data_IF_260275564635
#
_entry.id   IF_260275564635
#
_cell.length_a   1.000
_cell.length_b   1.000
_cell.length_c   1.000
_cell.angle_alpha   90.00
_cell.angle_beta   90.00
_cell.angle_gamma   90.00
#
_symmetry.space_group_name_H-M   'P 1'
#
loop_
_entity.id
_entity.type
_entity.pdbx_description
1 polymer ?
#
# COMPACT_ATOMS: atom_id res chain seq x y z
N UNK A 1 -4.44 -5.52 -11.64
CA UNK A 1 -4.44 -6.63 -10.66
C UNK A 1 -3.66 -6.13 -9.63
N UNK A 2 -3.72 -6.33 -8.61
CA UNK A 2 -3.00 -6.25 -7.56
C UNK A 2 -1.50 -7.36 -7.68
N UNK A 3 -0.45 -6.45 -7.63
CA UNK A 3 0.84 -7.11 -7.83
C UNK A 3 1.43 -7.66 -6.88
N UNK A 4 1.78 -8.62 -6.35
CA UNK A 4 1.83 -9.39 -5.87
C UNK A 4 3.17 -8.87 -5.30
N UNK A 5 4.54 -8.26 -5.55
CA UNK A 5 5.48 -8.03 -5.47
C UNK A 5 5.34 -6.83 -4.13
N UNK A 6 3.84 -5.81 -4.23
CA UNK A 6 3.84 -4.73 -3.70
C UNK A 6 3.40 -4.65 -2.53
N UNK A 7 2.31 -6.45 -2.52
CA UNK A 7 1.49 -6.81 -1.46
C UNK A 7 2.57 -7.58 -0.41
N UNK A 8 3.75 -8.32 -0.85
CA UNK A 8 4.83 -8.46 -0.41
C UNK A 8 5.76 -7.78 0.31
N UNK A 9 5.88 -6.21 -0.37
CA UNK A 9 6.61 -5.19 0.49
C UNK A 9 5.95 -4.63 1.58
N UNK A 10 4.43 -4.89 1.32
CA UNK A 10 3.50 -4.33 2.82
C UNK A 10 3.84 -5.01 3.74
N UNK A 11 3.79 -6.25 3.47
CA UNK A 11 3.88 -7.79 4.53
C UNK A 11 5.02 -7.62 5.55
N UNK A 12 5.89 -7.08 4.41
CA UNK A 12 7.66 -7.35 4.83
C UNK A 12 7.34 -5.85 6.19
N UNK A 13 6.43 -5.16 6.11
CA UNK A 13 5.70 -4.06 6.85
C UNK A 13 6.64 -2.67 6.25
N UNK A 14 6.21 -1.55 6.98
CA UNK A 14 6.31 -0.06 6.42
C UNK A 14 7.89 0.39 6.40
N UNK A 15 9.07 -0.75 6.95
CA UNK A 15 10.19 0.03 6.62
C UNK A 15 10.56 -0.49 5.47
N UNK A 16 10.44 -1.83 4.84
CA UNK A 16 10.56 -2.30 3.96
C UNK A 16 9.80 -1.65 2.62
N UNK A 17 8.38 -1.19 2.90
CA UNK A 17 7.56 0.27 1.64
C UNK A 17 8.57 1.27 1.73
N UNK A 18 8.80 1.54 2.75
CA UNK A 18 9.63 3.01 2.44
C UNK A 18 11.04 2.78 1.65
N UNK A 19 11.77 1.89 2.05
CA UNK A 19 13.38 1.68 1.45
C UNK A 19 12.75 1.37 0.06
N UNK A 20 12.09 1.06 -0.34
CA UNK A 20 11.42 0.90 -1.77
C UNK A 20 11.10 1.90 -2.39
N UNK A 21 10.06 2.61 -1.62
CA UNK A 21 9.70 3.83 -2.32
C UNK A 21 10.89 4.98 -2.53
N UNK A 22 12.27 4.64 -1.58
CA UNK A 22 13.42 6.22 -1.90
C UNK A 22 14.24 5.23 -3.11
N UNK A 23 14.19 4.13 -3.30
CA UNK A 23 14.35 3.98 -4.69
C UNK A 23 14.46 3.51 -5.73
N UNK A 24 12.55 3.45 -5.93
CA UNK A 24 11.69 3.64 -6.99
C UNK A 24 10.76 4.66 -7.02
N UNK A 25 11.46 5.89 -6.88
CA UNK A 25 9.98 6.96 -6.49
C UNK A 25 8.98 7.18 -7.78
N UNK A 26 9.06 6.65 -8.62
CA UNK A 26 8.54 6.79 -10.07
C UNK A 26 7.96 6.26 -10.47
N UNK A 27 7.35 4.85 -9.69
CA UNK A 27 6.61 3.75 -9.89
C UNK A 27 5.26 3.79 -8.93
N UNK A 28 3.83 3.46 -9.79
CA UNK A 28 2.96 4.22 -9.19
C UNK A 28 2.48 2.31 -8.58
N UNK A 29 2.61 2.20 -7.98
CA UNK A 29 2.30 0.77 -7.30
C UNK A 29 0.54 0.38 -7.59
N UNK A 30 0.61 -0.79 -7.64
CA UNK A 30 -1.25 -1.26 -8.84
C UNK A 30 -1.21 -2.17 -7.27
N UNK A 31 -2.12 -1.86 -6.34
CA UNK A 31 -3.05 -2.29 -5.43
C UNK A 31 -4.40 -2.64 -5.62
N UNK A 32 -4.98 -2.81 -6.95
CA UNK A 32 -6.01 -2.76 -6.92
C UNK A 32 -6.97 -4.13 -7.32
N UNK A 33 -7.87 -4.51 -6.86
CA UNK A 33 -8.36 -5.26 -6.71
C UNK A 33 -8.28 -5.81 -5.11
N UNK A 34 -7.05 -5.84 -4.53
CA UNK A 34 -6.11 -6.43 -3.62
C UNK A 34 -7.10 -6.69 -2.29
N UNK A 35 -7.02 -7.75 -1.78
CA UNK A 35 -7.77 -7.67 -0.26
C UNK A 35 -6.32 -7.58 0.53
N UNK A 36 -6.99 -6.52 1.28
CA UNK A 36 -6.02 -5.41 2.16
C UNK A 36 -6.76 -5.71 4.04
N UNK A 37 -8.11 -6.86 3.68
CA UNK A 37 -8.91 -6.30 4.73
C UNK A 37 -8.27 -7.32 5.90
N UNK A 38 -8.60 -6.27 7.09
CA UNK A 38 -7.76 -6.69 8.37
C UNK A 38 -6.11 -6.49 8.41
N UNK A 39 -5.83 -5.73 7.64
CA UNK A 39 -4.54 -5.54 7.34
C UNK A 39 -4.08 -4.13 8.41
N UNK A 40 -2.79 -4.10 9.23
CA UNK A 40 -2.54 -3.32 9.66
C UNK A 40 -1.38 -2.39 8.85
N UNK A 41 -2.08 -1.31 8.30
CA UNK A 41 -1.53 -0.84 7.52
C UNK A 41 -0.89 0.88 7.99
N UNK A 42 -1.58 1.38 9.44
CA UNK A 42 -1.23 2.38 9.93
C UNK A 42 0.54 2.67 9.98
N UNK A 43 0.25 4.04 9.41
CA UNK A 43 1.64 4.68 9.65
C UNK A 43 2.59 4.47 8.09
N UNK A 44 1.24 3.79 6.96
CA UNK A 44 2.55 3.22 5.87
C UNK A 44 2.14 4.76 5.11
N UNK A 45 3.27 4.54 3.98
CA UNK A 45 3.41 5.58 2.73
C UNK A 45 2.32 5.11 1.62
N UNK A 46 1.27 5.09 1.57
CA UNK A 46 0.72 4.95 0.21
C UNK A 46 0.40 5.72 -0.34
N UNK A 47 1.31 6.76 -0.88
CA UNK A 47 0.69 7.81 -1.61
C UNK A 47 1.34 7.66 -3.13
N UNK A 48 0.20 7.84 -4.21
CA UNK A 48 0.04 7.80 -5.57
C UNK A 48 -0.57 6.00 -5.51
N UNK A 49 -0.35 5.65 -4.76
CA UNK A 49 -0.68 4.25 -5.04
C UNK A 49 -2.47 3.54 -5.48
N UNK A 50 -2.40 3.00 -6.61
CA UNK A 50 -3.71 2.21 -7.14
C UNK A 50 -4.61 1.90 -5.70
N UNK A 51 -5.25 1.86 -5.34
CA UNK A 51 -5.88 1.26 -4.82
C UNK A 51 -7.31 0.81 -5.10
N UNK A 52 -8.02 0.95 -6.46
CA UNK A 52 -9.33 1.09 -6.85
C UNK A 52 -9.63 -0.15 -6.86
N UNK A 53 -11.09 -0.54 -5.98
CA UNK A 53 -11.58 -1.56 -5.44
C UNK A 53 -11.15 -2.72 -4.81
N UNK A 54 -9.70 -2.31 -4.11
CA UNK A 54 -9.41 -2.54 -2.80
C UNK A 54 -10.31 -3.07 -1.67
N UNK A 55 -10.13 -4.02 -1.37
CA UNK A 55 -10.99 -4.11 -0.09
C UNK A 55 -10.25 -4.03 1.28
N UNK A 56 -10.69 -2.48 1.95
CA UNK A 56 -9.63 -2.67 2.93
C UNK A 56 -10.74 -2.56 4.21
N UNK A 57 -11.65 -3.63 4.22
CA UNK A 57 -12.78 -3.63 5.45
C UNK A 57 -11.88 -4.28 6.71
N UNK A 58 -11.93 -3.39 7.54
CA UNK A 58 -11.13 -3.52 8.67
C UNK A 58 -9.68 -3.43 9.17
N UNK A 59 -9.29 -2.50 7.76
CA UNK A 59 -7.76 -2.65 8.08
C UNK A 59 -7.29 -1.24 9.07
N UNK A 60 -6.15 -1.51 9.76
CA UNK A 60 -6.00 -0.62 10.46
C UNK A 60 -4.91 0.83 9.90
N UNK A 61 -5.66 1.68 9.37
CA UNK A 61 -5.05 2.44 9.08
C UNK A 61 -4.74 4.30 9.56
N UNK A 62 -4.68 4.10 10.49
CA UNK A 62 -4.16 5.43 11.19
C UNK A 62 -2.98 6.09 11.13
N UNK A 63 -2.50 7.24 10.79
CA UNK A 63 -2.03 7.79 9.88
C UNK A 63 -1.42 7.03 8.58
N UNK A 64 -1.81 6.41 7.73
CA UNK A 64 -1.75 6.14 7.16
C UNK A 64 -1.58 7.01 5.75
N UNK A 65 -0.77 7.45 5.04
CA UNK A 65 -0.82 8.77 3.86
C UNK A 65 -1.22 8.28 2.83
N UNK A 66 -2.75 8.33 2.43
CA UNK A 66 -3.04 8.04 1.02
C UNK A 66 -3.38 9.00 -0.19
N UNK A 67 -2.32 10.02 0.11
CA UNK A 67 -2.43 11.39 -0.38
C UNK A 67 -2.22 10.83 -2.47
N UNK A 68 -3.06 11.30 -3.16
CA UNK A 68 -3.09 10.80 -4.71
C UNK A 68 -3.53 9.68 -4.77
N UNK A 69 -3.71 8.38 -3.52
CA UNK A 69 -4.03 7.38 -4.08
C UNK A 69 -5.90 7.54 -5.19
N UNK A 70 -5.67 6.19 -5.60
CA UNK A 70 -6.98 6.18 -6.31
C UNK A 70 -7.60 5.29 -5.96
#
# INVERSE_FOLDING_TARGET
MADDKYLELLKQGQAAWRQWRQTEPDIVPDLSRADLSQWTLGGAHLTRVNLSWANLSGADLPGVNLSRAN
#
